data_IF_992331592799
#
_entry.id   IF_992331592799
#
_cell.length_a   1.000
_cell.length_b   1.000
_cell.length_c   1.000
_cell.angle_alpha   90.00
_cell.angle_beta   90.00
_cell.angle_gamma   90.00
#
_symmetry.space_group_name_H-M   'P 1'
#
loop_
_entity.id
_entity.type
_entity.pdbx_description
1 polymer ?
#
# COMPACT_ATOMS: atom_id res chain seq x y z
N UNK A 1 13.30 -37.41 -14.17
CA UNK A 1 12.42 -36.35 -14.40
C UNK A 1 12.90 -35.07 -13.57
N UNK A 2 13.43 -33.75 -14.07
CA UNK A 2 13.39 -32.74 -13.59
C UNK A 2 12.77 -32.39 -12.51
N UNK A 3 13.15 -32.16 -11.40
CA UNK A 3 11.92 -31.45 -10.17
C UNK A 3 12.14 -30.08 -10.66
N UNK A 4 11.06 -29.46 -10.29
CA UNK A 4 11.28 -27.73 -9.91
C UNK A 4 11.92 -27.34 -9.31
N UNK A 5 12.43 -28.29 -8.11
CA UNK A 5 13.49 -28.22 -6.72
C UNK A 5 14.62 -27.67 -7.26
N UNK A 6 14.89 -28.56 -8.39
CA UNK A 6 16.67 -28.25 -9.06
C UNK A 6 16.52 -26.85 -10.06
N UNK A 7 15.61 -26.21 -9.79
CA UNK A 7 15.65 -24.59 -10.67
C UNK A 7 16.88 -23.99 -9.73
N UNK A 8 17.85 -23.07 -10.53
CA UNK A 8 18.62 -21.89 -9.26
C UNK A 8 16.99 -20.99 -8.72
N UNK A 9 17.61 -20.66 -7.86
CA UNK A 9 17.12 -19.96 -7.14
C UNK A 9 17.01 -18.15 -8.01
N UNK A 10 17.69 -17.94 -8.95
CA UNK A 10 17.86 -16.70 -9.64
C UNK A 10 16.48 -17.03 -10.53
N UNK A 11 16.47 -17.74 -11.62
CA UNK A 11 15.73 -18.48 -12.25
C UNK A 11 14.25 -18.65 -11.70
N UNK A 12 14.32 -18.75 -10.75
CA UNK A 12 12.77 -18.97 -9.90
C UNK A 12 12.26 -17.75 -9.39
N UNK A 13 13.29 -16.65 -9.02
CA UNK A 13 12.64 -15.42 -8.61
C UNK A 13 12.71 -14.58 -9.61
N UNK A 14 13.30 -14.62 -11.35
CA UNK A 14 13.10 -14.25 -12.44
C UNK A 14 11.66 -14.58 -12.82
N UNK A 15 11.08 -15.55 -12.64
CA UNK A 15 9.90 -16.06 -13.02
C UNK A 15 8.82 -15.55 -12.07
N UNK A 16 8.81 -15.83 -11.30
CA UNK A 16 8.07 -15.08 -9.69
C UNK A 16 7.77 -13.38 -10.23
N UNK A 17 9.06 -12.71 -10.71
CA UNK A 17 8.64 -11.55 -10.77
C UNK A 17 7.95 -10.54 -11.97
N UNK A 18 7.73 -11.96 -12.97
CA UNK A 18 6.49 -12.10 -14.00
C UNK A 18 5.33 -11.94 -13.68
N UNK A 19 4.89 -12.81 -13.03
CA UNK A 19 3.34 -13.37 -12.30
C UNK A 19 3.12 -11.81 -11.85
N UNK A 20 1.92 -11.90 -11.66
CA UNK A 20 0.62 -10.83 -11.36
C UNK A 20 0.54 -10.83 -9.61
N UNK A 21 0.49 -10.30 -9.04
CA UNK A 21 0.58 -10.07 -7.39
C UNK A 21 -0.11 -11.11 -7.38
N UNK A 22 -1.36 -11.24 -7.18
CA UNK A 22 -2.38 -12.52 -6.91
C UNK A 22 -1.54 -13.70 -6.71
N UNK A 23 -0.73 -13.93 -8.01
CA UNK A 23 -0.53 -15.40 -8.04
C UNK A 23 0.81 -15.48 -7.68
N UNK A 24 2.03 -14.53 -7.12
CA UNK A 24 3.07 -14.31 -6.20
C UNK A 24 2.12 -15.25 -4.61
N UNK A 25 1.28 -14.36 -4.28
CA UNK A 25 0.73 -14.58 -3.01
C UNK A 25 0.47 -16.47 -2.80
N UNK A 26 -0.33 -16.81 -4.25
CA UNK A 26 -0.84 -17.87 -3.84
C UNK A 26 0.43 -18.82 -3.99
N UNK A 27 1.64 -18.58 -4.97
CA UNK A 27 2.74 -19.40 -5.22
C UNK A 27 3.59 -19.01 -3.76
N UNK A 28 3.30 -18.65 -2.63
CA UNK A 28 3.86 -18.47 -1.31
C UNK A 28 2.95 -20.08 -0.79
N UNK A 29 2.48 -20.98 -0.99
CA UNK A 29 1.81 -22.24 -0.23
C UNK A 29 2.40 -23.14 -0.82
N UNK A 30 2.70 -23.31 -2.02
CA UNK A 30 3.20 -24.66 -3.02
C UNK A 30 3.80 -25.24 -2.36
N UNK A 31 5.30 -24.42 -2.09
CA UNK A 31 6.55 -25.20 -1.36
C UNK A 31 7.21 -23.66 -0.20
N UNK A 32 8.01 -24.80 1.00
CA UNK A 32 8.61 -23.78 1.79
C UNK A 32 9.82 -23.26 1.05
N UNK A 33 10.19 -23.39 -0.04
CA UNK A 33 11.22 -22.89 -0.91
C UNK A 33 11.00 -21.44 -1.02
N UNK A 34 9.51 -21.90 -2.09
CA UNK A 34 9.19 -20.54 -2.67
C UNK A 34 8.56 -19.56 -1.92
N UNK A 35 7.97 -19.97 -0.48
CA UNK A 35 7.95 -18.77 0.63
C UNK A 35 9.35 -17.77 0.80
N UNK A 36 10.37 -18.89 1.28
CA UNK A 36 11.34 -18.26 1.75
C UNK A 36 12.24 -17.48 0.49
N UNK A 37 11.89 -17.95 -0.81
CA UNK A 37 12.51 -17.06 -1.63
C UNK A 37 11.99 -15.40 -2.46
N UNK A 38 10.33 -15.81 -2.02
CA UNK A 38 9.68 -13.96 -1.97
C UNK A 38 9.99 -13.16 -0.48
N UNK A 39 10.20 -14.37 0.55
CA UNK A 39 10.80 -13.42 1.42
C UNK A 39 12.05 -13.09 2.15
N UNK A 40 13.35 -13.45 1.36
CA UNK A 40 14.67 -13.17 1.03
C UNK A 40 14.67 -11.84 0.05
N UNK A 41 13.90 -11.98 -1.34
CA UNK A 41 13.94 -11.70 -2.18
C UNK A 41 13.67 -9.73 -1.91
N UNK A 42 14.36 -8.86 -1.77
CA UNK A 42 14.00 -7.68 -1.88
C UNK A 42 13.23 -7.03 -3.22
N UNK A 43 13.61 -7.55 -4.04
CA UNK A 43 12.78 -7.44 -5.64
C UNK A 43 10.79 -7.78 -5.74
N UNK A 44 11.24 -9.25 -5.14
CA UNK A 44 9.46 -9.60 -4.90
C UNK A 44 8.90 -9.16 -3.89
N UNK A 45 9.67 -9.04 -2.75
CA UNK A 45 9.25 -8.08 -1.59
C UNK A 45 8.86 -6.64 -1.96
N UNK A 46 9.10 -5.78 -2.66
CA UNK A 46 9.23 -4.79 -3.53
C UNK A 46 7.48 -4.88 -3.87
N UNK A 47 7.56 -5.87 -4.99
CA UNK A 47 6.36 -6.35 -5.41
C UNK A 47 5.48 -6.29 -4.80
N UNK A 48 5.41 -7.15 -3.83
CA UNK A 48 4.14 -7.88 -2.88
C UNK A 48 3.92 -6.53 -2.20
N UNK A 49 4.68 -5.79 -1.60
CA UNK A 49 3.86 -4.62 -0.78
C UNK A 49 3.66 -3.60 -1.30
N UNK A 50 4.04 -2.92 -2.54
CA UNK A 50 4.16 -1.63 -3.75
C UNK A 50 2.30 -1.97 -4.18
N UNK A 51 2.47 -3.38 -4.67
CA UNK A 51 1.53 -3.06 -5.54
C UNK A 51 1.46 -3.19 -7.23
N UNK A 52 3.24 -2.43 -7.25
CA UNK A 52 3.72 -2.25 -8.81
C UNK A 52 5.16 -2.57 -8.55
N UNK A 53 5.52 -3.10 -9.28
CA UNK A 53 7.29 -2.79 -9.59
C UNK A 53 7.26 -2.29 -11.27
N UNK A 54 8.12 -1.11 -11.36
CA UNK A 54 8.01 -0.65 -12.80
C UNK A 54 8.79 -1.76 -13.70
N UNK A 55 8.30 -2.62 -14.83
CA UNK A 55 8.82 -3.84 -15.56
C UNK A 55 9.76 -3.31 -16.15
N UNK A 56 10.93 -3.60 -15.72
CA UNK A 56 12.26 -3.70 -16.68
C UNK A 56 11.88 -4.48 -17.09
N UNK A 57 11.18 -3.36 -18.80
CA UNK A 57 11.44 -4.30 -20.31
C UNK A 57 11.91 -4.99 -20.49
N UNK A 58 12.71 -6.20 -20.34
CA UNK A 58 13.52 -7.13 -20.86
C UNK A 58 14.20 -6.84 -22.31
N UNK A 59 14.74 -5.97 -22.68
CA UNK A 59 14.94 -6.22 -23.93
C UNK A 59 15.61 -7.13 -24.38
N UNK A 60 15.28 -7.63 -25.45
CA UNK A 60 15.64 -9.45 -26.23
C UNK A 60 16.84 -9.92 -26.27
N UNK A 61 17.88 -8.59 -26.67
CA UNK A 61 19.45 -8.68 -25.91
C UNK A 61 20.18 -9.00 -24.92
N UNK A 62 19.19 -9.88 -23.71
CA UNK A 62 19.71 -9.87 -22.49
C UNK A 62 20.13 -11.05 -22.29
N UNK A 63 18.72 -11.94 -23.01
CA UNK A 63 18.68 -13.42 -22.59
C UNK A 63 19.47 -14.19 -23.63
N UNK A 64 20.13 -13.67 -24.54
CA UNK A 64 20.79 -14.21 -25.21
C UNK A 64 22.96 -14.63 -24.71
N UNK A 65 23.17 -14.06 -23.79
CA UNK A 65 24.38 -13.66 -22.62
C UNK A 65 24.36 -14.99 -22.09
N UNK A 66 23.03 -15.51 -21.57
CA UNK A 66 23.26 -16.59 -20.35
C UNK A 66 23.46 -18.25 -21.27
N UNK A 67 23.48 -18.54 -23.14
CA UNK A 67 23.45 -19.31 -23.52
C UNK A 67 24.97 -20.15 -24.32
N UNK A 68 25.35 -18.43 -24.64
CA UNK A 68 26.55 -18.66 -24.90
C UNK A 68 28.28 -19.17 -24.45
N UNK A 69 28.14 -19.54 -23.36
CA UNK A 69 29.57 -19.64 -22.61
C UNK A 69 29.76 -21.05 -21.90
N UNK A 70 29.62 -22.56 -22.79
CA UNK A 70 30.12 -23.41 -22.72
C UNK A 70 31.12 -23.34 -24.00
N UNK A 71 32.12 -22.78 -23.89
CA UNK A 71 33.41 -23.13 -24.99
C UNK A 71 34.27 -23.31 -23.35
N UNK A 72 34.99 -24.75 -23.24
CA UNK A 72 35.92 -24.96 -22.90
C UNK A 72 37.54 -24.24 -22.11
N UNK A 73 37.87 -24.90 -20.73
CA UNK A 73 39.09 -23.72 -20.46
C UNK A 73 40.12 -24.10 -21.36
N UNK A 74 41.00 -23.26 -21.75
CA UNK A 74 42.05 -23.26 -22.32
C UNK A 74 42.70 -21.76 -21.71
N UNK A 75 43.53 -22.19 -20.53
CA UNK A 75 44.18 -20.53 -19.89
C UNK A 75 44.69 -19.17 -20.22
N UNK A 76 44.42 -18.17 -19.20
CA UNK A 76 45.68 -17.16 -19.05
C UNK A 76 44.91 -16.17 -18.34
N UNK A 77 45.22 -15.88 -17.10
CA UNK A 77 45.63 -15.02 -16.62
C UNK A 77 45.92 -13.69 -16.38
N UNK A 78 45.88 -13.47 -14.79
CA UNK A 78 45.74 -11.50 -14.15
C UNK A 78 45.39 -10.02 -14.47
N UNK A 79 44.23 -10.20 -13.90
CA UNK A 79 44.28 -9.05 -12.88
C UNK A 79 44.02 -7.79 -13.13
N UNK A 80 43.00 -7.44 -12.18
CA UNK A 80 43.23 -5.83 -11.42
C UNK A 80 41.98 -5.27 -10.59
N UNK A 81 42.38 -4.94 -9.44
CA UNK A 81 41.80 -4.35 -8.37
C UNK A 81 41.13 -3.47 -8.53
N UNK A 82 40.15 -3.60 -7.71
CA UNK A 82 39.30 -1.64 -7.77
C UNK A 82 39.20 -2.04 -5.98
N UNK A 83 39.15 -1.08 -4.86
CA UNK A 83 38.77 -0.73 -3.94
C UNK A 83 37.80 -0.28 -3.46
N UNK A 84 36.54 -0.24 -2.90
CA UNK A 84 35.66 0.86 -2.57
C UNK A 84 35.55 0.83 -1.01
N UNK A 85 35.66 1.84 -0.61
CA UNK A 85 35.17 2.59 0.71
C UNK A 85 34.10 2.28 0.93
N UNK A 86 33.35 1.90 2.14
CA UNK A 86 31.75 2.57 2.81
C UNK A 86 32.14 2.93 4.06
N UNK A 87 31.78 4.31 4.39
CA UNK A 87 31.82 4.85 5.69
C UNK A 87 30.48 4.27 5.94
N UNK A 88 30.74 3.85 7.43
CA UNK A 88 29.72 3.37 9.23
C UNK A 88 29.42 4.53 9.52
N UNK A 89 28.03 4.88 9.95
CA UNK A 89 27.66 5.33 11.00
C UNK A 89 26.55 5.26 11.50
N UNK A 90 26.35 4.71 12.79
CA UNK A 90 25.90 3.79 13.81
C UNK A 90 25.35 4.77 14.80
N UNK A 91 24.01 5.00 14.53
CA UNK A 91 23.77 5.97 15.94
C UNK A 91 22.38 5.44 16.48
N UNK A 92 21.97 4.58 16.94
CA UNK A 92 21.05 3.91 17.45
C UNK A 92 20.17 4.77 18.66
N UNK A 93 19.28 5.67 18.11
CA UNK A 93 18.01 6.16 19.21
C UNK A 93 16.58 5.26 19.12
N UNK A 94 16.37 4.84 20.62
CA UNK A 94 15.88 3.88 21.00
C UNK A 94 14.14 4.77 20.33
N UNK A 95 13.89 4.50 19.07
CA UNK A 95 12.23 4.95 18.56
C UNK A 95 11.19 4.01 19.23
N UNK A 96 10.67 4.78 20.10
CA UNK A 96 9.33 4.76 20.61
C UNK A 96 8.30 3.38 19.36
N UNK A 97 7.37 2.34 19.41
CA UNK A 97 6.89 2.02 18.49
C UNK A 97 5.43 2.39 18.33
N UNK A 98 5.69 3.90 18.02
CA UNK A 98 4.51 4.14 17.52
C UNK A 98 4.00 3.56 16.32
N UNK A 99 3.15 2.70 16.10
CA UNK A 99 2.71 1.72 14.70
C UNK A 99 2.76 2.98 13.56
N UNK A 100 3.38 2.71 13.08
CA UNK A 100 4.15 3.86 11.12
C UNK A 100 2.63 3.30 10.52
N UNK A 101 1.75 3.79 10.69
CA UNK A 101 0.65 3.94 9.44
C UNK A 101 1.15 3.54 7.98
N UNK A 102 1.82 3.01 7.36
CA UNK A 102 1.97 2.89 5.96
C UNK A 102 1.12 3.20 5.17
N UNK A 103 1.23 4.06 4.78
CA UNK A 103 -0.15 4.82 3.48
C UNK A 103 0.56 4.22 2.09
N UNK A 104 0.50 3.48 1.50
CA UNK A 104 0.65 3.20 0.13
C UNK A 104 -0.03 4.09 -0.72
N UNK A 105 0.73 5.19 -1.99
CA UNK A 105 0.85 6.03 -2.16
C UNK A 105 0.03 5.87 -3.49
N UNK A 106 -0.76 4.59 -3.84
CA UNK A 106 -1.80 4.52 -4.83
C UNK A 106 -2.75 5.73 -4.94
N UNK A 107 -2.62 6.53 -5.51
CA UNK A 107 -3.51 7.66 -5.83
C UNK A 107 -4.95 6.27 -6.64
N UNK A 108 -5.92 7.02 -5.36
CA UNK A 108 -7.44 6.43 -6.26
C UNK A 108 -7.54 6.61 -7.41
N UNK A 109 -7.77 6.42 -8.48
CA UNK A 109 -8.40 6.05 -9.45
C UNK A 109 -9.89 6.80 -9.35
N UNK A 110 -10.28 7.58 -10.72
CA UNK A 110 -11.55 7.94 -10.72
C UNK A 110 -12.49 7.03 -10.33
N UNK A 111 -13.37 7.63 -9.40
CA UNK A 111 -14.48 6.87 -9.17
C UNK A 111 -14.31 5.58 -8.03
N UNK A 112 -12.67 5.39 -7.66
CA UNK A 112 -12.08 5.03 -6.41
C UNK A 112 -13.05 5.12 -5.44
N UNK A 113 -12.76 4.14 -3.93
CA UNK A 113 -13.40 4.96 -2.76
C UNK A 113 -12.16 4.39 -1.94
N UNK A 114 -11.92 5.31 -1.17
CA UNK A 114 -11.17 6.08 -0.70
C UNK A 114 -11.53 5.15 1.30
N UNK A 115 -11.56 4.17 1.33
CA UNK A 115 -12.06 4.01 2.99
C UNK A 115 -11.12 4.28 4.21
N UNK A 116 -11.99 5.29 4.96
CA UNK A 116 -10.78 5.54 6.33
C UNK A 116 -11.63 4.45 6.98
N UNK A 117 -10.23 3.77 8.13
CA UNK A 117 -10.90 2.95 9.17
C UNK A 117 -11.56 3.89 10.11
N UNK A 118 -11.23 3.17 11.27
CA UNK A 118 -12.00 3.36 12.74
C UNK A 118 -10.99 3.96 13.26
N UNK A 119 -9.69 3.51 13.49
CA UNK A 119 -8.81 3.94 14.49
C UNK A 119 -8.22 5.72 13.37
N UNK A 120 -8.32 5.82 12.15
CA UNK A 120 -7.82 6.78 11.26
C UNK A 120 -8.43 8.17 11.78
N UNK A 121 -10.11 8.28 11.65
CA UNK A 121 -10.67 8.93 12.40
C UNK A 121 -11.27 9.66 13.60
N UNK A 122 -10.71 8.29 14.54
CA UNK A 122 -10.75 8.69 16.29
C UNK A 122 -9.67 8.78 17.02
N UNK A 123 -8.65 8.26 16.33
CA UNK A 123 -7.48 8.96 16.72
C UNK A 123 -7.06 10.68 16.89
N UNK A 124 -6.22 11.01 17.67
CA UNK A 124 -5.66 11.91 18.27
C UNK A 124 -4.97 13.11 16.93
N UNK A 125 -5.94 14.13 16.83
CA UNK A 125 -5.48 14.94 15.25
C UNK A 125 -3.55 14.90 15.51
N UNK A 126 -3.17 14.73 16.07
CA UNK A 126 -1.25 14.88 16.83
C UNK A 126 -0.96 13.52 16.64
N UNK A 127 -1.30 12.72 16.45
CA UNK A 127 -0.54 11.03 16.23
C UNK A 127 -0.92 10.88 14.26
N UNK A 128 -1.98 11.43 14.37
CA UNK A 128 -2.61 10.84 12.68
C UNK A 128 -2.07 12.26 11.41
N UNK A 129 -1.54 13.30 11.92
CA UNK A 129 -0.82 14.76 10.86
C UNK A 129 -0.65 14.45 9.83
N UNK A 130 0.23 13.10 9.54
CA UNK A 130 1.54 13.64 8.50
C UNK A 130 0.16 12.80 7.23
N UNK A 131 -0.71 11.95 7.37
CA UNK A 131 -1.67 12.14 6.10
C UNK A 131 -2.93 12.80 6.44
N UNK A 132 -3.35 13.31 7.32
CA UNK A 132 -4.51 13.81 7.53
C UNK A 132 -4.31 15.35 6.14
N UNK A 133 -2.95 15.68 6.66
CA UNK A 133 -2.40 16.97 5.53
C UNK A 133 -2.05 16.62 4.09
N UNK A 134 -2.00 15.17 3.80
CA UNK A 134 -2.15 15.13 2.45
C UNK A 134 -3.34 15.15 1.81
N UNK A 135 -3.31 15.71 0.30
CA UNK A 135 -4.15 15.52 -0.73
C UNK A 135 -4.85 14.04 -1.01
N UNK A 136 -5.90 14.46 -1.70
CA UNK A 136 -6.74 13.13 -2.02
C UNK A 136 -6.47 12.38 -3.31
N UNK A 137 -5.98 13.46 -4.31
CA UNK A 137 -5.21 13.24 -5.42
C UNK A 137 -4.55 13.81 -5.91
N UNK A 138 -3.72 13.53 -7.01
CA UNK A 138 -2.38 14.40 -7.20
C UNK A 138 -2.82 14.21 -9.44
N UNK A 139 -3.28 15.20 -9.89
CA UNK A 139 -3.61 16.55 -9.13
C UNK A 139 -4.61 16.55 -8.06
N UNK A 140 -4.25 17.73 -7.11
CA UNK A 140 -5.62 17.91 -6.24
C UNK A 140 -6.59 17.74 -6.77
N UNK A 141 -7.76 16.65 -6.24
CA UNK A 141 -8.97 17.09 -6.56
C UNK A 141 -9.71 18.24 -6.00
N UNK A 142 -10.33 19.50 -6.64
CA UNK A 142 -11.60 20.44 -5.87
C UNK A 142 -12.28 20.18 -5.16
N UNK A 143 -13.04 18.90 -5.26
CA UNK A 143 -14.28 18.41 -4.79
C UNK A 143 -14.48 16.77 -4.77
N UNK A 144 -14.45 16.59 -3.64
CA UNK A 144 -14.70 14.91 -2.82
C UNK A 144 -16.38 15.17 -1.73
N UNK A 145 -16.40 13.74 -2.13
CA UNK A 145 -17.69 12.72 -1.83
C UNK A 145 -17.47 12.14 -0.71
N UNK A 146 -17.68 12.32 0.85
CA UNK A 146 -17.59 11.51 1.75
C UNK A 146 -18.92 10.94 2.51
N UNK A 147 -19.51 9.87 2.39
CA UNK A 147 -20.47 8.87 3.32
C UNK A 147 -19.69 8.35 4.55
N UNK A 148 -20.54 8.81 5.32
CA UNK A 148 -20.54 8.48 6.40
C UNK A 148 -21.46 7.23 7.45
N UNK A 149 -20.94 6.67 7.87
CA UNK A 149 -22.19 5.17 8.43
C UNK A 149 -21.92 5.18 10.11
N UNK A 150 -23.00 5.48 10.28
CA UNK A 150 -22.89 5.35 11.94
C UNK A 150 -23.99 4.56 12.79
N UNK A 151 -23.62 4.61 13.94
CA UNK A 151 -24.57 3.56 14.92
C UNK A 151 -25.35 4.71 15.11
N UNK A 152 -27.36 4.45 15.14
CA UNK A 152 -28.21 5.06 16.01
C UNK A 152 -28.60 4.45 16.81
N UNK A 153 -28.66 4.92 18.19
CA UNK A 153 -29.55 4.07 19.31
C UNK A 153 -31.31 4.52 19.13
N UNK A 154 -31.73 3.40 18.66
CA UNK A 154 -33.35 3.87 19.13
C UNK A 154 -33.44 3.34 20.49
N UNK A 155 -34.50 4.40 21.20
CA UNK A 155 -34.82 4.69 22.68
C UNK A 155 -35.12 2.98 23.08
N UNK A 156 -35.20 3.30 24.53
CA UNK A 156 -35.52 1.69 25.29
C UNK A 156 -36.77 1.44 24.64
N UNK A 157 -37.22 0.60 23.80
CA UNK A 157 -37.98 -0.76 23.61
C UNK A 157 -38.63 -1.31 24.84
N UNK A 158 -40.34 -1.35 25.54
CA UNK A 158 -40.42 -1.69 26.50
C UNK A 158 -39.96 -3.01 27.01
N UNK A 159 -39.01 -3.85 25.98
CA UNK A 159 -38.78 -4.57 26.27
C UNK A 159 -37.21 -5.07 26.80
N UNK A 160 -36.15 -4.12 27.59
CA UNK A 160 -34.85 -4.23 27.16
C UNK A 160 -33.83 -4.39 26.42
N UNK A 161 -34.13 -4.99 25.16
CA UNK A 161 -33.59 -4.74 24.38
C UNK A 161 -33.03 -3.61 23.28
N UNK A 162 -31.78 -2.49 23.55
CA UNK A 162 -31.40 -1.53 22.82
C UNK A 162 -31.10 -2.02 21.09
N UNK A 163 -31.94 -1.40 20.21
CA UNK A 163 -31.91 -1.71 18.89
C UNK A 163 -31.02 -0.54 18.55
N UNK A 164 -30.02 -1.18 17.49
CA UNK A 164 -28.97 -0.38 17.32
C UNK A 164 -29.01 -0.37 15.54
N UNK A 165 -29.79 0.74 14.62
CA UNK A 165 -29.32 0.79 13.08
C UNK A 165 -28.37 1.21 13.09
N UNK A 166 -27.46 1.12 11.77
CA UNK A 166 -26.52 2.41 10.74
C UNK A 166 -27.15 3.51 10.21
N UNK A 167 -26.95 4.51 10.52
CA UNK A 167 -27.42 5.43 9.47
C UNK A 167 -26.63 6.46 8.70
N UNK A 168 -26.69 6.37 7.35
CA UNK A 168 -25.84 7.04 6.24
C UNK A 168 -25.98 8.16 5.99
N UNK A 169 -24.97 9.44 6.15
CA UNK A 169 -24.80 10.35 5.74
C UNK A 169 -23.99 10.64 4.23
N UNK A 170 -23.81 11.78 3.48
CA UNK A 170 -23.55 12.03 2.41
C UNK A 170 -23.64 13.17 2.75
N UNK A 171 -21.89 13.98 2.73
CA UNK A 171 -21.21 15.14 2.69
C UNK A 171 -20.31 15.07 1.56
N UNK A 172 -20.76 16.48 0.63
CA UNK A 172 -19.84 17.14 0.09
C UNK A 172 -18.41 17.99 0.26
N UNK A 173 -17.79 18.04 0.18
CA UNK A 173 -16.36 18.67 0.66
C UNK A 173 -16.08 19.62 -0.89
N UNK A 174 -15.55 20.79 -0.91
CA UNK A 174 -15.08 21.66 -1.90
C UNK A 174 -14.08 22.76 -1.43
N UNK A 175 -12.93 22.52 -1.93
CA UNK A 175 -11.89 23.09 -1.86
C UNK A 175 -11.07 23.85 -2.69
N UNK A 176 -10.87 25.42 -2.82
CA UNK A 176 -10.23 25.74 -3.93
C UNK A 176 -8.87 25.49 -4.58
N UNK A 177 -8.07 25.01 -3.61
CA UNK A 177 -6.77 24.54 -3.06
C UNK A 177 -6.27 23.24 -3.65
N UNK A 178 -7.78 22.45 -3.27
CA UNK A 178 -7.56 20.60 -3.62
C UNK A 178 -7.66 20.16 -2.01
N UNK A 179 -8.73 19.39 -1.93
CA UNK A 179 -9.41 18.37 -0.73
C UNK A 179 -8.41 17.69 0.02
N UNK A 180 -8.13 17.76 1.31
CA UNK A 180 -7.09 16.86 1.97
C UNK A 180 -8.09 15.92 3.13
N UNK A 181 -7.46 14.85 3.38
CA UNK A 181 -7.76 13.93 4.39
C UNK A 181 -8.77 15.00 5.98
N UNK A 182 -8.11 15.74 6.08
CA UNK A 182 -8.39 16.79 6.97
C UNK A 182 -9.85 17.33 6.91
N UNK A 183 -9.76 17.96 5.77
CA UNK A 183 -10.66 18.65 5.43
C UNK A 183 -12.56 18.45 5.29
N UNK A 184 -11.96 16.53 4.92
CA UNK A 184 -12.95 16.08 5.15
C UNK A 184 -13.66 15.64 6.26
N UNK A 185 -12.90 15.50 7.38
CA UNK A 185 -13.22 14.48 8.78
C UNK A 185 -13.71 16.16 9.34
N UNK A 186 -12.90 17.18 8.78
CA UNK A 186 -13.68 18.77 9.46
C UNK A 186 -14.50 18.88 9.13
N UNK A 187 -15.51 18.67 7.98
CA UNK A 187 -16.63 18.93 7.02
C UNK A 187 -17.36 17.99 8.13
N UNK A 188 -17.22 16.95 7.79
CA UNK A 188 -17.88 15.86 8.92
C UNK A 188 -18.33 16.03 9.85
N UNK A 189 -17.26 16.17 10.89
CA UNK A 189 -17.32 16.65 12.54
C UNK A 189 -18.14 18.20 12.54
N UNK A 190 -18.36 18.80 11.97
CA UNK A 190 -19.07 19.85 11.88
C UNK A 190 -20.48 20.06 11.31
N UNK A 191 -20.54 18.94 10.48
CA UNK A 191 -22.32 18.46 10.03
C UNK A 191 -22.80 17.70 11.82
N UNK A 192 -21.73 17.61 12.51
CA UNK A 192 -22.96 17.39 13.79
C UNK A 192 -23.78 15.14 13.96
N UNK A 193 -22.97 14.50 12.65
CA UNK A 193 -23.29 13.37 12.61
C UNK A 193 -23.30 12.56 13.41
N UNK A 194 -23.95 12.39 14.31
CA UNK A 194 -24.03 11.99 15.89
C UNK A 194 -22.52 11.65 16.77
N UNK A 195 -22.28 11.55 17.55
CA UNK A 195 -20.74 11.73 18.48
C UNK A 195 -19.62 10.77 17.29
N UNK A 196 -18.18 10.83 17.65
CA UNK A 196 -17.29 10.39 16.56
C UNK A 196 -17.19 9.00 17.00
N UNK A 197 -17.61 8.75 18.45
CA UNK A 197 -17.24 7.64 19.05
C UNK A 197 -18.44 6.18 18.49
N UNK A 198 -19.70 6.89 17.92
CA UNK A 198 -20.86 5.96 16.93
C UNK A 198 -20.55 5.75 15.62
N UNK A 199 -19.34 6.82 14.68
CA UNK A 199 -19.16 6.29 13.82
C UNK A 199 -18.55 5.01 13.14
N UNK A 200 -19.05 4.18 12.36
CA UNK A 200 -18.62 3.04 11.90
C UNK A 200 -17.25 3.14 10.67
N UNK A 201 -17.52 3.94 9.56
CA UNK A 201 -16.65 4.09 8.72
C UNK A 201 -17.45 5.21 8.15
N UNK A 202 -16.32 5.60 7.20
CA UNK A 202 -16.10 7.16 6.21
C UNK A 202 -16.27 6.34 4.72
N UNK A 203 -16.46 6.42 3.87
CA UNK A 203 -15.97 6.06 2.60
C UNK A 203 -16.26 7.55 2.01
N UNK A 204 -14.56 7.72 1.22
CA UNK A 204 -14.35 8.76 0.32
C UNK A 204 -14.39 8.59 -0.87
N UNK A 205 -15.58 9.49 -2.30
CA UNK A 205 -15.60 9.01 -3.53
C UNK A 205 -14.63 10.88 -3.97
N UNK A 206 -14.31 10.39 -5.50
CA UNK A 206 -13.23 11.53 -5.63
C UNK A 206 -14.40 11.81 -7.39
N UNK A 207 -15.06 12.37 -7.48
CA UNK A 207 -15.90 12.63 -8.56
C UNK A 207 -14.68 12.99 -9.53
N UNK A 208 -14.41 12.29 -10.47
CA UNK A 208 -13.09 12.90 -11.28
C UNK A 208 -12.96 14.44 -12.43
N UNK A 209 -14.45 14.92 -11.98
CA UNK A 209 -14.89 15.98 -12.91
C UNK A 209 -13.94 17.50 -12.64
N UNK A 210 -12.98 17.70 -11.43
CA UNK A 210 -13.21 18.94 -11.05
C UNK A 210 -11.19 18.89 -10.40
N UNK A 211 -10.92 19.20 -11.28
CA UNK A 211 -9.03 18.87 -10.90
C UNK A 211 -8.69 20.35 -10.94
N UNK A 212 -7.63 20.46 -9.73
CA UNK A 212 -7.32 22.32 -9.37
C UNK A 212 -6.45 22.27 -10.53
#
# INVERSE_FOLDING_TARGET
MAQIHDLPSELLESILQYLPMRDVLLNQRVSIHWRDLIQTSPQLRRQTFLGFVPVKKVTNNNLSSFVCNHKSPAASFCGSSITSENPVSTTSSKASTSSLVHFNPVFPAEGDIIRMRTSQFRGKPESTKSWLDMYLTQPPCRLAEATVYYTKSRGLIAWGRRSSYTEVRAVQVVRSCGVRARDVLETVRRLSVGSTKKWQRIDIRVPGVERV
#
